data_IF_512638722782
#
_entry.id   IF_512638722782
#
_cell.length_a   1.000
_cell.length_b   1.000
_cell.length_c   1.000
_cell.angle_alpha   90.00
_cell.angle_beta   90.00
_cell.angle_gamma   90.00
#
_symmetry.space_group_name_H-M   'P 1'
#
loop_
_entity.id
_entity.type
_entity.pdbx_description
1 polymer ?
#
# COMPACT_ATOMS: atom_id res chain seq x y z
N UNK A 1 -1.53 -22.97 26.68
CA UNK A 1 -1.03 -22.36 26.43
C UNK A 1 -0.91 -20.77 26.86
N UNK A 2 -0.50 -20.06 27.02
CA UNK A 2 -0.49 -18.83 27.84
C UNK A 2 -0.43 -17.91 26.92
N UNK A 3 -1.53 -17.55 26.43
CA UNK A 3 -2.11 -15.98 25.42
C UNK A 3 -1.21 -14.83 25.80
N UNK A 4 -0.29 -14.63 25.14
CA UNK A 4 0.62 -13.56 25.28
C UNK A 4 -0.09 -12.24 24.85
N UNK A 5 0.15 -11.30 25.86
CA UNK A 5 -0.29 -9.80 26.12
C UNK A 5 -0.19 -8.51 25.84
N UNK A 6 -0.13 -7.63 25.35
CA UNK A 6 0.52 -6.24 25.29
C UNK A 6 -0.48 -5.53 25.49
N UNK A 7 -0.30 -4.35 26.54
CA UNK A 7 -0.80 -2.78 26.46
C UNK A 7 -0.47 -2.01 25.55
N UNK A 8 -1.21 -1.45 24.81
CA UNK A 8 -0.76 -0.30 24.18
C UNK A 8 -0.20 0.77 24.34
N UNK A 9 -0.19 1.51 25.89
CA UNK A 9 -0.08 2.40 26.82
C UNK A 9 1.58 1.78 26.42
N UNK A 10 2.14 0.77 26.43
CA UNK A 10 3.39 0.66 26.76
C UNK A 10 4.18 0.08 25.54
N UNK A 11 3.54 0.35 24.05
CA UNK A 11 3.97 -0.48 23.27
C UNK A 11 5.35 -0.17 22.50
N UNK A 12 5.44 1.28 23.12
CA UNK A 12 6.65 1.76 22.60
C UNK A 12 7.98 1.27 23.09
N UNK A 13 7.72 0.60 24.26
CA UNK A 13 9.01 -0.10 24.77
C UNK A 13 9.04 -1.24 24.60
N UNK A 14 8.22 -2.08 24.26
CA UNK A 14 7.92 -3.43 23.68
C UNK A 14 7.67 -3.96 22.66
N UNK A 15 7.89 -2.84 21.46
CA UNK A 15 7.75 -3.24 20.00
C UNK A 15 8.57 -3.92 19.51
N UNK A 16 9.90 -4.00 19.77
CA UNK A 16 10.55 -5.38 19.32
C UNK A 16 10.69 -6.63 19.74
N UNK A 17 9.76 -6.80 21.00
CA UNK A 17 9.35 -8.20 21.10
C UNK A 17 7.90 -8.56 20.50
N UNK A 18 7.45 -7.51 20.71
CA UNK A 18 5.72 -7.79 19.99
C UNK A 18 6.55 -8.03 18.39
N UNK A 19 7.09 -7.36 17.36
CA UNK A 19 7.19 -7.87 16.26
C UNK A 19 8.26 -9.00 16.18
N UNK A 20 8.96 -9.09 17.16
CA UNK A 20 9.40 -10.92 17.45
C UNK A 20 8.44 -11.98 17.28
N UNK A 21 7.33 -11.85 18.01
CA UNK A 21 6.56 -12.68 18.13
C UNK A 21 5.47 -12.75 16.96
N UNK A 22 5.22 -11.66 16.57
CA UNK A 22 3.99 -11.69 15.23
C UNK A 22 4.76 -12.52 14.33
N UNK A 23 6.47 -12.44 14.11
CA UNK A 23 7.13 -13.03 12.98
C UNK A 23 7.11 -14.31 13.53
N UNK A 24 7.13 -14.69 14.63
CA UNK A 24 7.44 -16.13 14.67
C UNK A 24 5.93 -16.70 15.03
N UNK A 25 4.70 -16.31 14.47
CA UNK A 25 3.72 -16.82 14.42
C UNK A 25 2.64 -17.06 15.32
N UNK A 26 3.34 -15.93 16.87
CA UNK A 26 2.69 -16.29 17.72
C UNK A 26 1.41 -15.74 18.02
N UNK A 27 0.05 -15.77 18.51
CA UNK A 27 -1.19 -15.13 18.66
C UNK A 27 -0.69 -14.31 19.67
N UNK A 28 -1.25 -13.09 19.19
CA UNK A 28 -1.26 -11.57 20.41
C UNK A 28 -2.32 -11.08 20.69
N UNK A 29 -2.63 -10.66 22.03
CA UNK A 29 -3.68 -10.11 22.51
C UNK A 29 -3.27 -8.62 22.98
N UNK A 30 -4.00 -7.28 21.98
CA UNK A 30 -3.55 -6.28 22.60
C UNK A 30 -5.00 -5.77 23.47
N UNK A 31 -4.33 -5.33 24.34
CA UNK A 31 -5.07 -4.73 25.22
C UNK A 31 -5.25 -3.03 25.68
N UNK A 32 -6.00 -2.09 26.16
CA UNK A 32 -5.70 -1.30 26.94
C UNK A 32 -6.57 -1.48 28.32
N UNK A 33 -5.05 -0.78 28.80
CA UNK A 33 -5.77 -0.73 30.91
C UNK A 33 -6.40 -2.46 31.03
N UNK A 34 -5.85 -3.60 30.66
CA UNK A 34 -6.00 -4.52 30.73
C UNK A 34 -7.07 -5.10 30.31
N UNK A 35 -7.94 -4.13 29.16
CA UNK A 35 -9.19 -4.91 28.52
C UNK A 35 -8.79 -5.16 27.19
N UNK A 36 -9.13 -5.88 26.45
CA UNK A 36 -8.85 -6.82 25.57
C UNK A 36 -9.28 -5.69 24.01
N UNK A 37 -8.69 -5.50 23.26
CA UNK A 37 -9.28 -4.51 21.95
C UNK A 37 -9.07 -5.72 20.77
N UNK A 38 -7.81 -5.86 20.16
CA UNK A 38 -7.54 -6.84 18.95
C UNK A 38 -6.65 -7.98 19.40
N UNK A 39 -6.75 -8.84 18.27
CA UNK A 39 -6.11 -9.92 18.44
C UNK A 39 -4.92 -9.64 16.92
N UNK A 40 -3.73 -10.04 17.17
CA UNK A 40 -2.51 -9.62 15.89
C UNK A 40 -2.47 -10.86 15.77
N UNK A 41 -2.48 -11.31 14.34
CA UNK A 41 -1.83 -12.28 13.23
C UNK A 41 -1.07 -11.68 12.58
N UNK A 42 0.17 -12.73 12.45
CA UNK A 42 1.38 -12.46 10.88
C UNK A 42 0.22 -12.47 9.94
N UNK A 43 0.23 -11.25 9.21
CA UNK A 43 -0.24 -11.04 7.81
C UNK A 43 0.79 -12.36 7.15
N UNK A 44 0.25 -13.44 6.88
CA UNK A 44 1.46 -14.37 5.92
C UNK A 44 0.91 -13.47 4.72
N UNK A 45 2.34 -13.92 3.54
CA UNK A 45 2.67 -13.24 2.72
C UNK A 45 1.82 -14.57 1.51
N UNK A 46 1.12 -15.22 1.59
CA UNK A 46 0.13 -15.98 0.69
C UNK A 46 -1.38 -15.42 0.86
N UNK A 47 -0.98 -14.51 -0.57
CA UNK A 47 -2.07 -14.22 -0.84
C UNK A 47 -3.02 -13.21 -0.40
N UNK A 48 -2.68 -11.63 -0.23
CA UNK A 48 -3.43 -10.22 -0.60
C UNK A 48 -4.02 -10.45 -1.83
N UNK A 49 -4.95 -11.56 -2.32
CA UNK A 49 -5.95 -11.05 -3.57
C UNK A 49 -6.66 -9.82 -2.83
N UNK A 50 -6.17 -8.86 -3.19
CA UNK A 50 -7.03 -7.77 -3.36
C UNK A 50 -7.69 -8.13 -4.93
N UNK A 51 -8.63 -7.83 -4.79
CA UNK A 51 -9.31 -7.20 -5.87
C UNK A 51 -8.97 -6.31 -6.89
N UNK A 52 -8.17 -6.44 -8.06
CA UNK A 52 -7.68 -5.32 -8.61
C UNK A 52 -8.83 -4.83 -9.60
N UNK A 53 -9.62 -3.92 -9.13
CA UNK A 53 -10.28 -3.29 -10.61
C UNK A 53 -8.90 -2.79 -10.85
N UNK A 54 -8.14 -2.52 -11.58
CA UNK A 54 -6.94 -1.92 -12.56
C UNK A 54 -5.26 -1.70 -11.68
N UNK A 55 -5.12 -2.47 -10.77
CA UNK A 55 -3.82 -1.98 -10.59
C UNK A 55 -2.51 -3.18 -10.63
N UNK A 56 -1.60 -3.00 -11.61
CA UNK A 56 -0.55 -4.70 -12.36
C UNK A 56 -0.33 -4.83 -10.97
N UNK A 57 -0.48 -6.63 -11.14
CA UNK A 57 0.08 -6.89 -9.76
C UNK A 57 1.71 -8.07 -10.34
N UNK A 58 2.13 -7.11 -9.26
CA UNK A 58 3.96 -7.28 -9.65
C UNK A 58 4.02 -8.63 -8.73
N UNK A 59 4.13 -9.89 -9.25
CA UNK A 59 4.17 -11.33 -8.90
C UNK A 59 5.38 -11.31 -8.56
N UNK A 60 5.85 -11.85 -7.41
CA UNK A 60 7.44 -12.43 -7.64
C UNK A 60 7.28 -13.42 -8.51
N UNK A 61 8.57 -14.31 -9.42
CA UNK A 61 8.47 -14.87 -10.45
C UNK A 61 7.46 -15.50 -11.21
N UNK A 62 6.10 -14.04 -11.55
CA UNK A 62 5.30 -14.67 -12.94
C UNK A 62 6.37 -13.46 -13.99
N UNK A 63 6.78 -14.32 -15.46
CA UNK A 63 6.68 -13.58 -16.54
C UNK A 63 5.01 -12.57 -16.76
N UNK A 64 5.43 -11.41 -16.64
CA UNK A 64 4.93 -10.43 -17.00
C UNK A 64 4.21 -10.51 -18.29
N UNK A 65 3.15 -10.53 -18.90
CA UNK A 65 2.65 -10.75 -20.21
C UNK A 65 3.27 -9.43 -20.88
N UNK A 66 3.50 -9.40 -21.86
CA UNK A 66 3.92 -7.78 -22.66
C UNK A 66 2.45 -7.01 -23.04
N UNK A 67 2.87 -5.72 -22.40
CA UNK A 67 1.27 -4.95 -22.55
C UNK A 67 1.17 -5.06 -23.80
N UNK A 68 0.10 -5.08 -24.60
CA UNK A 68 -0.74 -4.66 -25.64
C UNK A 68 -0.80 -3.36 -26.25
N UNK A 69 0.32 -2.46 -26.64
CA UNK A 69 -0.19 -1.04 -26.92
C UNK A 69 -1.45 -0.80 -27.68
N UNK A 70 -2.15 0.67 -27.89
CA UNK A 70 -3.27 0.95 -28.32
C UNK A 70 -4.75 0.22 -27.63
N UNK A 71 -4.84 0.12 -26.22
CA UNK A 71 -5.41 0.08 -25.35
C UNK A 71 -6.35 1.48 -25.43
N UNK A 72 -5.75 2.61 -25.27
CA UNK A 72 -6.47 4.01 -25.18
C UNK A 72 -6.69 4.53 -26.58
N UNK A 73 -6.69 3.81 -27.83
CA UNK A 73 -6.75 4.05 -29.45
C UNK A 73 -7.75 4.74 -29.46
N UNK A 74 -8.72 6.14 -29.35
CA UNK A 74 -9.62 6.66 -30.00
C UNK A 74 -10.59 6.76 -28.36
N UNK A 75 -10.09 6.67 -27.48
CA UNK A 75 -10.87 6.88 -25.92
C UNK A 75 -10.36 7.66 -25.72
N UNK A 76 -8.83 8.43 -25.88
CA UNK A 76 -8.32 10.06 -25.43
C UNK A 76 -9.04 11.01 -26.77
N UNK A 77 -9.66 12.06 -26.00
CA UNK A 77 -10.43 13.07 -26.68
C UNK A 77 -8.96 14.69 -26.36
N UNK A 78 -8.47 15.12 -27.17
CA UNK A 78 -7.97 16.09 -26.72
C UNK A 78 -8.80 17.09 -27.14
N UNK A 79 -8.92 18.34 -26.21
CA UNK A 79 -9.87 19.46 -26.59
C UNK A 79 -9.21 19.99 -27.41
N UNK A 80 -10.09 21.29 -28.09
CA UNK A 80 -9.66 21.87 -29.50
C UNK A 80 -8.47 23.28 -28.90
N UNK A 81 -8.62 23.54 -27.63
CA UNK A 81 -7.40 24.54 -27.08
C UNK A 81 -6.70 23.73 -26.43
N UNK A 82 -6.31 22.76 -26.24
CA UNK A 82 -5.09 21.94 -25.75
C UNK A 82 -4.40 22.73 -25.93
N UNK A 83 -3.51 22.71 -27.17
CA UNK A 83 -2.35 23.92 -27.51
C UNK A 83 -2.52 25.63 -27.18
N UNK A 84 -3.49 25.90 -26.70
CA UNK A 84 -3.97 27.49 -26.79
C UNK A 84 -3.40 28.01 -25.32
N UNK A 85 -1.96 28.11 -24.38
CA UNK A 85 -1.46 27.76 -23.28
C UNK A 85 -1.02 29.40 -23.85
N UNK A 86 -0.97 30.20 -22.53
CA UNK A 86 0.00 31.18 -22.64
C UNK A 86 1.73 31.25 -22.10
N UNK A 87 2.02 32.29 -22.83
CA UNK A 87 3.87 31.90 -22.84
C UNK A 87 4.04 32.45 -21.61
N UNK A 88 3.81 32.71 -20.59
CA UNK A 88 4.16 32.89 -19.09
C UNK A 88 3.57 31.86 -18.72
N UNK A 89 2.74 30.76 -19.16
CA UNK A 89 2.55 29.68 -18.28
C UNK A 89 3.50 28.26 -19.00
N UNK A 90 4.00 28.65 -19.81
CA UNK A 90 5.09 28.06 -20.78
C UNK A 90 6.17 27.93 -20.49
N UNK A 91 6.71 29.51 -20.21
CA UNK A 91 8.09 29.52 -19.69
C UNK A 91 8.17 29.69 -18.08
N UNK A 92 7.21 29.77 -17.11
CA UNK A 92 6.65 28.87 -15.62
C UNK A 92 7.21 27.34 -15.67
N UNK A 93 6.77 27.04 -16.46
CA UNK A 93 6.97 25.42 -16.64
C UNK A 93 8.13 24.65 -17.09
N UNK A 94 9.31 25.53 -17.78
CA UNK A 94 10.49 25.44 -18.45
C UNK A 94 11.40 26.25 -17.05
N UNK A 95 11.41 26.81 -15.90
CA UNK A 95 12.12 27.89 -15.36
C UNK A 95 12.49 28.89 -15.66
N UNK A 96 11.94 29.68 -17.10
CA UNK A 96 12.13 30.68 -17.84
C UNK A 96 11.49 31.78 -16.96
N UNK A 97 12.86 32.94 -16.38
CA UNK A 97 11.99 33.71 -15.46
C UNK A 97 11.56 35.13 -16.72
#
# INVERSE_FOLDING_TARGET
>A
MSEKTFDIAYLSDNLLELLSDIQNHKEITLTRQGVPWAKVLPISSENITVEKVGLNQMSNQGILEPRVAGFWQGQVKIADDFDDISEEVIAAFYGEE
#
